data_IF_133472913467
#
_entry.id   IF_133472913467
#
_cell.length_a   1.000
_cell.length_b   1.000
_cell.length_c   1.000
_cell.angle_alpha   90.00
_cell.angle_beta   90.00
_cell.angle_gamma   90.00
#
_symmetry.space_group_name_H-M   'P 1'
#
loop_
_entity.id
_entity.type
_entity.pdbx_description
1 polymer ?
#
# COMPACT_ATOMS: atom_id res chain seq x y z
N UNK A 1 24.53 31.84 25.17
CA UNK A 1 23.85 32.61 24.02
C UNK A 1 24.86 31.30 22.67
N UNK A 2 23.46 30.82 22.04
CA UNK A 2 24.17 30.20 20.80
C UNK A 2 23.56 28.51 20.75
N UNK A 3 22.14 28.53 21.11
CA UNK A 3 21.20 27.35 20.86
C UNK A 3 19.96 27.88 20.12
N UNK A 4 19.88 29.40 19.60
CA UNK A 4 18.62 29.57 18.38
C UNK A 4 19.45 29.36 17.20
N UNK A 5 20.40 29.01 16.86
CA UNK A 5 20.91 28.72 15.43
C UNK A 5 20.57 28.36 14.35
N UNK A 6 21.02 26.68 15.91
CA UNK A 6 20.94 25.25 15.09
C UNK A 6 19.81 24.68 14.95
N UNK A 7 18.97 25.26 15.97
CA UNK A 7 16.92 25.48 15.47
C UNK A 7 16.65 25.92 14.46
N UNK A 8 16.82 27.00 13.66
CA UNK A 8 16.85 27.35 13.11
C UNK A 8 17.01 27.15 11.29
N UNK A 9 17.76 26.84 11.27
CA UNK A 9 19.35 25.40 10.44
C UNK A 9 18.51 24.25 10.37
N UNK A 10 17.92 23.58 11.16
CA UNK A 10 17.42 22.51 11.23
C UNK A 10 15.70 22.79 10.84
N UNK A 11 15.23 23.62 11.13
CA UNK A 11 13.70 24.15 10.33
C UNK A 11 14.09 24.64 9.11
N UNK A 12 15.31 25.29 8.05
CA UNK A 12 15.35 25.66 6.98
C UNK A 12 15.76 24.39 6.30
N UNK A 13 15.79 22.92 6.47
CA UNK A 13 16.57 21.88 6.11
C UNK A 13 15.08 21.13 5.51
N UNK A 14 13.80 21.64 6.55
CA UNK A 14 12.66 20.69 6.36
C UNK A 14 12.46 20.76 4.69
N UNK A 15 12.17 19.35 4.12
CA UNK A 15 12.26 19.32 3.03
C UNK A 15 10.71 19.32 2.27
N UNK A 16 10.61 19.74 1.35
CA UNK A 16 9.32 19.84 0.25
C UNK A 16 7.95 19.18 1.14
N UNK A 17 8.75 18.18 1.01
CA UNK A 17 7.18 16.89 1.54
C UNK A 17 7.18 17.30 2.98
N UNK A 18 7.87 17.72 4.27
CA UNK A 18 7.41 17.80 5.26
C UNK A 18 5.88 19.44 5.51
N UNK A 19 6.58 19.89 4.30
CA UNK A 19 6.07 21.49 4.22
C UNK A 19 4.45 21.32 3.71
N UNK A 20 4.41 20.12 2.52
CA UNK A 20 3.06 20.12 1.78
C UNK A 20 2.08 19.22 3.00
N UNK A 21 2.67 18.36 3.72
CA UNK A 21 1.40 17.34 4.70
C UNK A 21 1.57 18.18 5.93
N UNK A 22 2.41 19.31 6.06
CA UNK A 22 1.72 19.86 7.44
C UNK A 22 0.73 21.11 6.88
N UNK A 23 0.79 21.68 5.48
CA UNK A 23 -0.09 22.68 5.26
C UNK A 23 -1.21 22.26 5.00
N UNK A 24 -1.63 21.00 3.97
CA UNK A 24 -2.78 20.33 3.43
C UNK A 24 -3.54 20.11 4.45
N UNK A 25 -4.43 20.36 4.55
CA UNK A 25 -5.92 20.18 5.43
C UNK A 25 -6.15 18.72 5.68
N UNK A 26 -6.46 18.10 7.21
CA UNK A 26 -6.55 16.66 6.82
C UNK A 26 -7.50 16.36 6.40
N UNK A 27 -9.22 16.82 6.01
CA UNK A 27 -10.26 16.66 5.03
C UNK A 27 -9.63 16.72 3.65
N UNK A 28 -8.71 17.30 3.36
CA UNK A 28 -8.43 16.69 1.95
C UNK A 28 -7.19 15.65 1.60
N UNK A 29 -6.72 15.02 2.61
CA UNK A 29 -5.94 14.23 2.91
C UNK A 29 -6.74 12.85 2.77
N UNK A 30 -7.69 12.76 3.69
CA UNK A 30 -8.92 11.93 3.96
C UNK A 30 -9.41 11.60 2.88
N UNK A 31 -10.11 12.84 2.13
CA UNK A 31 -10.47 12.94 0.98
C UNK A 31 -9.75 11.95 0.29
N UNK A 32 -8.46 12.29 -0.24
CA UNK A 32 -7.52 11.88 -1.24
C UNK A 32 -7.66 10.10 -1.09
N UNK A 33 -7.27 10.07 0.13
CA UNK A 33 -7.11 8.31 0.67
C UNK A 33 -8.28 7.83 0.51
N UNK A 34 -9.22 8.16 0.66
CA UNK A 34 -10.43 7.56 0.64
C UNK A 34 -11.45 7.54 -0.87
N UNK A 35 -11.11 8.44 -1.79
CA UNK A 35 -11.20 8.84 -3.35
C UNK A 35 -10.07 7.46 -3.71
N UNK A 36 -9.22 7.19 -3.64
CA UNK A 36 -8.29 6.04 -3.62
C UNK A 36 -9.09 4.83 -3.56
N UNK A 37 -9.41 4.66 -2.19
CA UNK A 37 -10.04 3.76 -1.82
C UNK A 37 -11.58 3.01 -2.72
N UNK A 38 -12.26 4.27 -2.82
CA UNK A 38 -13.45 4.17 -4.00
C UNK A 38 -12.92 3.39 -5.06
N UNK A 39 -11.95 4.43 -5.84
CA UNK A 39 -11.95 4.13 -6.89
C UNK A 39 -11.66 2.23 -7.41
N UNK A 40 -10.60 2.01 -6.35
CA UNK A 40 -10.46 0.18 -6.21
C UNK A 40 -11.90 -0.42 -6.22
N UNK A 41 -12.68 -0.36 -5.93
CA UNK A 41 -13.96 -0.74 -5.55
C UNK A 41 -14.61 -0.74 -6.90
N UNK A 42 -14.66 0.99 -7.47
CA UNK A 42 -15.02 0.84 -8.61
C UNK A 42 -14.83 0.31 -9.94
N UNK A 43 -13.65 -0.06 -9.73
CA UNK A 43 -12.72 -0.44 -10.85
C UNK A 43 -13.34 -2.10 -10.45
N UNK A 44 -13.30 -3.09 -9.67
CA UNK A 44 -13.49 -4.45 -9.48
C UNK A 44 -15.30 -4.43 -9.84
N UNK A 45 -16.00 -3.45 -8.94
CA UNK A 45 -17.13 -3.78 -9.11
C UNK A 45 -18.39 -3.40 -10.60
N UNK A 46 -17.31 -2.23 -10.78
CA UNK A 46 -18.29 -1.46 -11.90
C UNK A 46 -17.91 -1.87 -13.29
N UNK A 47 -16.13 -0.69 -13.19
CA UNK A 47 -15.55 -0.60 -14.65
C UNK A 47 -14.59 -1.60 -15.43
N UNK A 48 -14.43 -2.15 -14.61
CA UNK A 48 -13.54 -4.09 -14.91
C UNK A 48 -14.25 -4.91 -14.46
N UNK A 49 -15.53 -5.09 -14.23
CA UNK A 49 -16.12 -5.85 -13.64
C UNK A 49 -16.11 -7.57 -14.71
N UNK A 50 -16.13 -7.32 -15.33
CA UNK A 50 -15.75 -8.58 -16.24
C UNK A 50 -14.62 -9.23 -15.99
N UNK A 51 -13.24 -8.11 -15.62
CA UNK A 51 -11.53 -8.80 -15.60
C UNK A 51 -11.67 -9.42 -14.42
N UNK A 52 -12.04 -9.43 -13.16
CA UNK A 52 -12.29 -9.32 -12.25
C UNK A 52 -12.90 -10.62 -11.40
N UNK A 53 -14.37 -10.20 -11.55
CA UNK A 53 -15.74 -10.87 -11.37
C UNK A 53 -16.00 -11.84 -12.04
N UNK A 54 -16.19 -11.53 -13.40
CA UNK A 54 -16.62 -11.72 -14.62
C UNK A 54 -16.39 -13.24 -15.14
N UNK A 55 -14.81 -13.32 -15.17
CA UNK A 55 -14.26 -14.80 -15.27
C UNK A 55 -14.16 -15.87 -14.61
N UNK A 56 -14.46 -14.97 -13.08
CA UNK A 56 -14.39 -16.18 -11.88
C UNK A 56 -14.75 -15.86 -10.80
N UNK A 57 -16.47 -15.85 -11.08
CA UNK A 57 -16.70 -15.27 -9.78
C UNK A 57 -17.01 -16.12 -8.67
N UNK A 58 -17.35 -16.88 -8.73
CA UNK A 58 -17.73 -18.04 -7.37
C UNK A 58 -15.70 -18.40 -6.78
N UNK A 59 -15.17 -18.19 -7.54
CA UNK A 59 -13.23 -18.49 -6.87
C UNK A 59 -13.31 -16.63 -6.54
N UNK A 60 -13.99 -16.00 -7.13
CA UNK A 60 -13.44 -14.42 -6.22
C UNK A 60 -14.36 -14.41 -5.65
N UNK A 61 -15.56 -14.21 -5.35
CA UNK A 61 -16.63 -14.40 -4.17
C UNK A 61 -15.72 -14.75 -3.08
N UNK A 62 -15.71 -16.23 -3.41
CA UNK A 62 -14.92 -17.18 -2.39
C UNK A 62 -13.63 -16.77 -1.70
N UNK A 63 -12.96 -16.62 -2.16
CA UNK A 63 -11.42 -15.59 -1.64
C UNK A 63 -12.02 -14.20 -0.87
N UNK A 64 -12.79 -13.27 -1.56
CA UNK A 64 -13.26 -12.67 -0.76
C UNK A 64 -14.07 -12.82 0.49
N UNK A 65 -14.80 -13.48 0.55
CA UNK A 65 -15.49 -13.63 1.74
C UNK A 65 -14.65 -14.49 3.01
N UNK A 66 -13.36 -15.42 2.26
CA UNK A 66 -12.54 -15.98 3.82
C UNK A 66 -11.95 -14.68 3.94
N UNK A 67 -11.49 -14.08 3.09
CA UNK A 67 -9.69 -12.99 3.61
C UNK A 67 -10.30 -11.90 4.52
N UNK A 68 -11.58 -11.40 3.57
CA UNK A 68 -12.18 -10.37 4.92
C UNK A 68 -12.63 -11.30 6.29
N UNK A 69 -12.97 -12.20 5.83
CA UNK A 69 -13.26 -12.91 7.46
C UNK A 69 -12.05 -13.15 8.46
N UNK A 70 -11.34 -13.70 7.76
CA UNK A 70 -9.45 -13.57 8.47
C UNK A 70 -9.16 -12.52 9.23
N UNK A 71 -8.81 -11.76 7.96
CA UNK A 71 -8.35 -10.04 7.88
C UNK A 71 -9.52 -9.09 9.54
N UNK A 72 -10.45 -9.25 9.11
CA UNK A 72 -11.52 -8.33 9.65
C UNK A 72 -12.61 -8.72 11.13
N UNK A 73 -13.06 -9.72 10.67
CA UNK A 73 -13.77 -10.59 11.71
C UNK A 73 -13.14 -10.71 13.27
N UNK A 74 -14.02 -9.69 13.76
CA UNK A 74 -13.83 -9.84 15.58
C UNK A 74 -13.96 -11.26 16.01
N UNK A 75 -15.26 -12.14 15.97
CA UNK A 75 -15.30 -13.41 15.76
C UNK A 75 -14.49 -14.17 15.77
N UNK A 76 -13.87 -14.22 14.19
CA UNK A 76 -12.85 -15.07 13.91
C UNK A 76 -11.90 -14.73 15.01
N UNK A 77 -11.12 -13.63 15.11
CA UNK A 77 -9.58 -13.16 15.64
C UNK A 77 -10.27 -13.85 17.18
N UNK A 78 -11.12 -13.69 17.53
CA UNK A 78 -11.48 -13.93 19.13
C UNK A 78 -11.60 -15.89 19.09
N UNK A 79 -12.03 -16.23 17.96
CA UNK A 79 -11.94 -18.15 18.25
C UNK A 79 -10.18 -18.32 17.72
N UNK A 80 -9.78 -17.96 16.94
CA UNK A 80 -8.20 -17.97 16.65
C UNK A 80 -7.52 -18.05 17.69
N UNK A 81 -7.76 -16.76 19.10
CA UNK A 81 -7.35 -16.73 19.70
C UNK A 81 -7.07 -17.70 21.11
N UNK A 82 -8.49 -18.59 20.82
CA UNK A 82 -8.77 -20.58 21.43
C UNK A 82 -8.35 -21.16 21.01
N UNK A 83 -7.87 -21.02 19.43
CA UNK A 83 -7.75 -22.20 18.60
C UNK A 83 -6.38 -22.54 18.14
N UNK A 84 -5.48 -23.25 18.19
CA UNK A 84 -3.81 -23.45 17.45
C UNK A 84 -4.08 -23.94 15.90
N UNK A 85 -4.95 -24.28 15.72
CA UNK A 85 -5.55 -23.84 14.12
C UNK A 85 -6.13 -23.22 13.39
N UNK A 86 -7.19 -22.65 14.24
CA UNK A 86 -7.48 -21.29 13.67
C UNK A 86 -6.23 -19.82 13.82
N UNK A 87 -5.48 -19.89 14.33
CA UNK A 87 -4.29 -19.21 14.80
C UNK A 87 -3.46 -19.75 13.89
N UNK A 88 -3.13 -20.58 13.27
CA UNK A 88 -2.21 -20.57 12.03
C UNK A 88 -2.94 -20.08 11.19
N UNK A 89 -4.34 -20.68 10.31
CA UNK A 89 -4.92 -19.99 9.81
C UNK A 89 -4.99 -18.03 9.56
N UNK A 90 -5.12 -17.63 10.80
CA UNK A 90 -5.03 -16.62 10.81
C UNK A 90 -3.88 -15.88 10.20
N UNK A 91 -2.87 -16.45 10.81
CA UNK A 91 -1.31 -16.18 10.44
C UNK A 91 -0.44 -16.42 9.18
N UNK A 92 -1.44 -16.99 8.34
CA UNK A 92 -1.24 -16.72 6.91
C UNK A 92 -1.87 -16.03 6.13
N UNK A 93 -2.37 -15.03 6.82
CA UNK A 93 -2.67 -14.04 5.84
C UNK A 93 -3.71 -13.97 4.93
N UNK A 94 -3.17 -13.89 3.29
CA UNK A 94 -4.75 -13.92 2.26
C UNK A 94 -4.70 -15.73 2.11
N UNK A 95 -3.44 -16.09 2.17
CA UNK A 95 -3.31 -17.27 1.41
C UNK A 95 -4.59 -18.59 1.89
N UNK A 96 -5.35 -18.33 2.97
CA UNK A 96 -6.05 -19.51 2.93
C UNK A 96 -7.49 -18.96 2.14
N UNK A 97 -7.62 -17.64 1.78
CA UNK A 97 -8.73 -17.41 0.80
C UNK A 97 -8.32 -17.47 -0.66
N UNK A 98 -6.58 -17.40 -1.09
CA UNK A 98 -6.31 -18.39 -2.32
C UNK A 98 -6.49 -19.58 -2.43
N UNK A 99 -6.32 -20.29 -1.31
CA UNK A 99 -6.39 -22.27 -1.44
C UNK A 99 -7.95 -22.09 -1.66
N UNK A 100 -8.95 -21.38 -1.08
CA UNK A 100 -10.14 -21.59 -0.95
C UNK A 100 -10.60 -21.01 -2.62
N UNK A 101 -10.69 -20.28 -3.35
CA UNK A 101 -11.00 -20.47 -4.56
C UNK A 101 -10.06 -21.10 -5.42
N UNK A 102 -8.93 -21.75 -5.46
CA UNK A 102 -8.37 -22.38 -6.10
C UNK A 102 -9.21 -23.99 -6.06
N UNK A 103 -9.44 -24.34 -4.92
CA UNK A 103 -10.49 -25.31 -4.90
C UNK A 103 -11.89 -25.06 -5.54
N UNK A 104 -12.54 -24.15 -5.32
CA UNK A 104 -13.70 -23.13 -5.95
C UNK A 104 -13.53 -23.54 -7.28
N UNK A 105 -12.60 -22.60 -7.65
CA UNK A 105 -12.46 -22.27 -9.05
C UNK A 105 -11.99 -23.59 -10.11
N UNK A 106 -11.40 -24.74 -9.34
CA UNK A 106 -11.25 -26.52 -9.73
C UNK A 106 -12.64 -26.80 -10.24
N UNK A 107 -13.07 -26.97 -9.12
CA UNK A 107 -14.24 -27.74 -9.04
C UNK A 107 -15.62 -26.98 -9.79
N UNK A 108 -15.79 -25.69 -9.72
CA UNK A 108 -16.88 -24.76 -11.10
C UNK A 108 -16.09 -24.86 -12.44
N UNK A 109 -15.22 -25.33 -12.97
CA UNK A 109 -14.43 -25.13 -14.01
C UNK A 109 -13.64 -23.87 -14.19
N UNK A 110 -14.03 -22.86 -13.31
CA UNK A 110 -13.73 -21.22 -13.82
C UNK A 110 -12.28 -21.58 -14.02
N UNK A 111 -11.27 -22.16 -13.04
CA UNK A 111 -10.06 -22.03 -13.15
C UNK A 111 -9.59 -23.40 -13.60
N UNK A 112 -8.30 -23.11 -14.56
CA UNK A 112 -7.86 -24.59 -15.29
C UNK A 112 -6.49 -24.42 -14.94
N UNK A 113 -5.53 -25.45 -14.48
CA UNK A 113 -4.33 -25.47 -13.90
C UNK A 113 -3.37 -26.53 -14.47
N UNK A 114 -2.61 -25.89 -15.37
CA UNK A 114 -1.97 -26.21 -16.39
C UNK A 114 -0.21 -26.49 -16.13
N UNK A 115 0.31 -27.33 -15.25
CA UNK A 115 1.32 -27.71 -14.96
C UNK A 115 2.32 -27.59 -15.67
N UNK A 116 3.28 -26.60 -15.69
CA UNK A 116 4.83 -26.69 -17.29
C UNK A 116 6.07 -27.04 -15.66
N UNK A 117 6.76 -27.98 -16.33
CA UNK A 117 7.72 -28.47 -15.57
C UNK A 117 9.34 -27.77 -16.10
N UNK A 118 9.73 -27.84 -15.00
CA UNK A 118 11.62 -27.07 -15.29
C UNK A 118 11.55 -25.47 -14.73
N UNK A 119 12.76 -25.07 -14.95
CA UNK A 119 12.85 -23.62 -14.67
C UNK A 119 13.20 -22.32 -15.35
N UNK A 120 13.16 -21.46 -15.72
CA UNK A 120 12.96 -20.80 -16.41
C UNK A 120 13.19 -19.51 -15.75
N UNK A 121 14.77 -18.40 -16.68
CA UNK A 121 14.94 -17.70 -16.35
C UNK A 121 14.14 -16.17 -16.74
N UNK A 122 14.23 -15.31 -15.88
CA UNK A 122 13.71 -13.95 -16.27
C UNK A 122 14.84 -13.21 -17.66
N UNK A 123 14.02 -13.41 -18.71
CA UNK A 123 14.95 -12.65 -19.83
C UNK A 123 15.23 -10.85 -19.55
N UNK A 124 16.59 -10.66 -18.55
CA UNK A 124 16.72 -9.35 -18.20
C UNK A 124 17.51 -8.44 -19.25
N UNK A 125 17.74 -8.78 -20.00
CA UNK A 125 18.61 -8.17 -20.92
C UNK A 125 17.03 -7.53 -21.82
N UNK A 126 16.87 -8.42 -22.36
CA UNK A 126 15.48 -8.47 -23.30
C UNK A 126 14.35 -7.33 -22.29
N UNK A 127 14.08 -7.45 -21.48
CA UNK A 127 13.39 -6.27 -20.35
C UNK A 127 14.12 -5.43 -20.76
N UNK A 128 15.38 -5.13 -20.26
CA UNK A 128 16.12 -3.66 -19.55
C UNK A 128 15.44 -3.11 -21.33
N UNK A 129 16.28 -3.92 -22.40
CA UNK A 129 16.15 -3.19 -24.02
C UNK A 129 15.03 -3.02 -24.45
N UNK A 130 14.04 -3.39 -23.79
CA UNK A 130 12.48 -2.99 -24.39
C UNK A 130 11.71 -1.82 -23.86
N UNK A 131 12.18 -1.81 -22.29
CA UNK A 131 11.20 -1.29 -21.39
C UNK A 131 12.08 -0.20 -20.50
N UNK A 132 13.61 -0.20 -20.73
CA UNK A 132 14.35 1.45 -20.04
C UNK A 132 14.48 2.40 -20.87
N UNK A 133 13.92 3.81 -19.92
CA UNK A 133 13.79 4.75 -21.19
C UNK A 133 15.32 4.93 -21.49
N UNK A 134 16.41 4.56 -20.79
CA UNK A 134 17.56 4.36 -21.55
C UNK A 134 17.87 3.90 -23.09
N UNK A 135 17.24 2.89 -22.96
CA UNK A 135 17.05 1.89 -24.29
C UNK A 135 16.15 2.52 -25.51
N UNK A 136 15.11 2.63 -24.76
CA UNK A 136 13.61 2.71 -25.66
C UNK A 136 13.59 4.70 -25.64
N UNK A 137 14.36 5.58 -24.93
CA UNK A 137 14.07 7.26 -24.57
C UNK A 137 12.57 7.42 -24.12
N UNK A 138 12.74 8.93 -23.67
CA UNK A 138 11.83 8.57 -22.54
C UNK A 138 10.54 9.49 -23.35
N UNK A 139 9.24 9.20 -23.00
CA UNK A 139 8.08 9.76 -23.46
C UNK A 139 8.39 11.44 -23.57
N UNK A 140 7.60 11.73 -24.62
CA UNK A 140 7.24 13.69 -24.78
C UNK A 140 6.64 13.88 -23.83
N UNK A 141 7.18 15.16 -23.68
CA UNK A 141 6.85 16.28 -22.51
C UNK A 141 5.16 16.44 -21.55
N UNK A 142 4.39 16.03 -22.86
CA UNK A 142 3.02 16.08 -23.04
C UNK A 142 2.29 15.06 -22.04
N UNK A 143 2.78 13.81 -22.27
CA UNK A 143 2.69 12.49 -21.20
C UNK A 143 2.70 12.80 -19.92
N UNK A 144 4.38 13.48 -19.58
CA UNK A 144 4.54 13.88 -18.42
C UNK A 144 3.38 14.51 -17.31
N UNK A 145 3.01 15.94 -18.05
CA UNK A 145 1.89 16.72 -17.66
C UNK A 145 0.55 16.08 -17.69
N UNK A 146 0.30 15.34 -18.70
CA UNK A 146 -1.13 14.66 -18.51
C UNK A 146 -0.95 13.57 -16.91
N UNK A 147 0.02 12.75 -16.86
CA UNK A 147 0.50 11.84 -15.43
C UNK A 147 0.58 12.72 -14.08
N UNK A 148 0.76 14.10 -14.53
CA UNK A 148 1.35 14.76 -13.68
C UNK A 148 0.13 15.00 -12.04
N UNK A 149 -1.25 14.88 -12.24
CA UNK A 149 -2.10 14.74 -11.33
C UNK A 149 -2.19 13.50 -10.46
N UNK A 150 -1.86 12.26 -11.61
CA UNK A 150 -1.88 11.12 -10.25
C UNK A 150 -0.37 10.91 -9.99
N UNK A 151 0.69 11.43 -10.24
CA UNK A 151 1.85 11.33 -9.56
C UNK A 151 1.94 12.80 -8.41
N UNK A 152 0.90 13.39 -8.38
CA UNK A 152 0.84 14.41 -7.16
C UNK A 152 0.21 13.66 -5.99
N UNK A 153 -1.09 13.12 -6.24
CA UNK A 153 -1.58 12.46 -5.67
C UNK A 153 -0.96 10.75 -4.87
N UNK A 154 -0.38 10.35 -6.21
CA UNK A 154 0.82 9.45 -5.42
C UNK A 154 1.41 9.42 -4.57
N UNK A 155 2.40 10.47 -4.60
CA UNK A 155 3.55 11.60 -3.68
C UNK A 155 2.49 11.70 -2.05
N UNK A 156 1.30 12.30 -2.27
CA UNK A 156 0.79 12.71 -1.11
C UNK A 156 0.31 11.02 -0.35
N UNK A 157 -0.06 10.17 -1.05
CA UNK A 157 -0.48 8.77 -0.59
C UNK A 157 0.96 8.55 0.12
N UNK A 158 1.87 8.45 -0.83
CA UNK A 158 3.39 7.90 -0.09
C UNK A 158 3.71 8.22 1.23
N UNK A 159 3.37 9.58 0.71
CA UNK A 159 4.23 10.78 1.84
C UNK A 159 3.61 10.18 3.60
N UNK A 160 2.15 10.45 3.31
CA UNK A 160 1.11 10.08 4.39
C UNK A 160 1.53 8.53 5.08
N UNK A 161 1.89 7.47 4.57
CA UNK A 161 2.68 6.45 4.65
C UNK A 161 3.84 6.34 5.24
N UNK A 162 4.32 7.22 4.39
CA UNK A 162 6.01 7.35 5.56
C UNK A 162 5.92 8.07 7.05
N UNK A 163 4.74 8.98 7.23
CA UNK A 163 4.61 9.84 7.99
C UNK A 163 4.06 8.67 9.28
N UNK A 164 3.08 8.04 8.72
CA UNK A 164 2.42 7.19 9.83
C UNK A 164 3.57 5.92 10.47
N UNK A 165 4.51 5.23 9.21
CA UNK A 165 5.49 4.45 9.58
C UNK A 165 6.36 4.95 10.66
N UNK A 166 6.78 6.59 10.81
CA UNK A 166 7.73 6.85 11.39
C UNK A 166 7.46 7.51 12.69
N UNK A 167 6.06 7.01 12.79
CA UNK A 167 5.14 7.70 14.34
C UNK A 167 4.83 6.10 14.52
N UNK A 168 4.75 5.37 13.89
CA UNK A 168 4.76 3.67 14.37
C UNK A 168 5.77 3.34 15.29
N UNK A 169 7.52 3.90 14.67
CA UNK A 169 8.48 3.80 14.64
C UNK A 169 8.93 4.57 16.14
N UNK A 170 8.70 5.68 16.09
CA UNK A 170 8.45 6.77 18.30
C UNK A 170 8.02 5.75 18.66
N UNK A 171 6.75 5.52 18.79
CA UNK A 171 6.24 4.90 19.42
C UNK A 171 6.69 3.74 20.23
N UNK A 172 6.90 3.06 19.19
CA UNK A 172 7.98 1.56 19.37
C UNK A 172 9.46 1.92 20.12
N UNK A 173 9.74 2.72 19.88
CA UNK A 173 11.30 3.56 20.71
C UNK A 173 10.94 3.81 22.19
N UNK A 174 10.01 4.08 22.20
CA UNK A 174 9.47 4.28 24.15
C UNK A 174 9.68 3.15 24.80
N UNK A 175 9.74 1.65 23.94
CA UNK A 175 9.51 0.51 24.61
C UNK A 175 10.63 -0.59 24.47
N UNK A 176 11.63 0.10 24.46
CA UNK A 176 12.96 0.00 23.91
C UNK A 176 14.24 0.98 24.12
N UNK A 177 14.54 1.05 24.89
CA UNK A 177 15.28 2.08 25.94
C UNK A 177 16.94 1.56 25.51
N UNK A 178 17.45 0.04 25.53
CA UNK A 178 18.60 -0.37 25.11
C UNK A 178 19.26 -0.07 24.00
N UNK A 179 17.77 0.50 23.10
CA UNK A 179 18.07 0.44 21.06
C UNK A 179 17.69 1.91 20.80
N UNK A 180 18.69 2.74 20.42
CA UNK A 180 18.06 4.15 19.90
C UNK A 180 18.16 4.29 18.24
N UNK A 181 17.09 4.07 17.83
CA UNK A 181 17.01 4.35 15.99
C UNK A 181 17.03 5.98 15.82
N UNK A 182 17.92 6.46 15.07
CA UNK A 182 17.84 7.29 14.58
C UNK A 182 16.85 7.59 13.30
N UNK A 183 15.74 8.56 13.58
CA UNK A 183 15.18 8.72 12.49
C UNK A 183 14.77 10.19 11.88
N UNK A 184 15.07 9.98 10.76
CA UNK A 184 15.27 11.06 9.74
C UNK A 184 14.49 10.67 8.64
N UNK A 185 13.41 11.63 8.52
CA UNK A 185 12.71 11.71 7.73
C UNK A 185 12.99 11.99 6.41
N UNK A 186 13.33 13.16 5.80
CA UNK A 186 14.31 13.76 4.79
C UNK A 186 15.22 12.73 4.10
N UNK A 187 16.04 11.99 4.92
CA UNK A 187 17.11 11.30 4.91
C UNK A 187 16.27 9.94 3.93
N UNK A 188 15.29 9.37 4.84
CA UNK A 188 14.48 8.21 4.33
C UNK A 188 13.99 8.55 2.82
N UNK A 189 12.99 9.81 2.60
CA UNK A 189 12.24 10.15 1.71
C UNK A 189 13.41 10.31 0.69
N UNK A 190 14.91 10.93 0.87
CA UNK A 190 15.54 10.77 -0.67
C UNK A 190 15.92 9.71 -0.99
N UNK A 191 16.44 8.75 0.14
CA UNK A 191 16.87 7.47 -0.67
C UNK A 191 15.75 6.60 -1.27
N UNK A 192 14.18 6.67 -1.04
CA UNK A 192 13.30 6.19 -1.50
C UNK A 192 13.10 6.62 -2.95
N UNK A 193 13.26 8.45 -3.05
CA UNK A 193 13.16 8.82 -4.51
C UNK A 193 14.43 8.24 -5.18
N UNK A 194 15.52 8.35 -5.03
CA UNK A 194 16.79 7.67 -5.59
C UNK A 194 16.24 6.74 -6.10
N UNK A 195 16.22 5.30 -5.22
CA UNK A 195 15.86 3.97 -5.20
C UNK A 195 14.96 4.28 -6.60
N UNK A 196 13.91 5.00 -6.40
CA UNK A 196 12.51 4.77 -7.25
C UNK A 196 13.04 5.10 -8.96
N UNK A 197 13.81 6.64 -8.80
CA UNK A 197 14.52 7.08 -10.26
C UNK A 197 15.26 6.03 -10.43
N UNK A 198 15.90 5.31 -9.99
CA UNK A 198 16.95 4.10 -10.66
C UNK A 198 16.03 2.86 -10.99
N UNK A 199 15.23 2.61 -10.21
CA UNK A 199 14.41 1.55 -10.68
C UNK A 199 13.51 1.93 -11.73
N UNK A 200 13.05 3.25 -12.11
CA UNK A 200 12.00 3.79 -13.06
C UNK A 200 13.18 3.89 -14.11
N UNK A 201 14.47 4.28 -14.55
CA UNK A 201 15.64 4.25 -15.42
C UNK A 201 15.95 2.99 -16.04
N UNK A 202 15.92 2.41 -15.16
CA UNK A 202 16.25 0.54 -14.99
C UNK A 202 15.38 -0.08 -15.58
N UNK A 203 13.57 -0.49 -14.93
CA UNK A 203 12.59 -1.09 -15.36
C UNK A 203 11.54 -0.76 -14.80
N UNK A 204 10.62 0.19 -15.68
CA UNK A 204 10.18 1.00 -14.63
C UNK A 204 8.57 0.00 -15.06
N UNK A 205 8.40 -0.77 -15.35
CA UNK A 205 7.66 -2.01 -15.14
C UNK A 205 6.97 -2.51 -13.61
N UNK A 206 8.02 -2.51 -12.62
CA UNK A 206 7.53 -3.05 -11.50
C UNK A 206 6.87 -1.50 -10.72
N UNK A 207 6.32 -1.05 -10.28
CA UNK A 207 5.57 0.02 -9.56
C UNK A 207 6.75 0.22 -8.33
N UNK A 208 7.21 1.51 -8.52
CA UNK A 208 8.01 1.84 -7.93
C UNK A 208 7.50 2.06 -6.01
N UNK A 209 7.73 1.16 -5.79
CA UNK A 209 7.71 0.65 -4.06
C UNK A 209 7.20 2.05 -3.32
N UNK A 210 6.44 2.01 -3.12
CA UNK A 210 6.06 3.39 -1.81
C UNK A 210 7.15 3.39 -0.78
N UNK A 211 7.03 4.03 -0.36
CA UNK A 211 8.26 4.39 1.13
C UNK A 211 8.18 3.20 2.04
N UNK A 212 6.80 2.97 2.31
CA UNK A 212 6.42 1.89 3.44
C UNK A 212 5.31 0.69 3.00
N UNK A 213 5.33 -0.47 3.40
CA UNK A 213 4.58 -1.39 3.58
C UNK A 213 4.30 -1.05 4.65
N UNK A 214 2.87 -0.32 5.20
CA UNK A 214 2.81 -0.04 6.71
C UNK A 214 2.18 -0.90 7.44
N UNK A 215 1.29 -2.05 6.96
CA UNK A 215 1.10 -3.41 7.52
C UNK A 215 2.58 -4.25 8.19
N UNK A 216 3.82 -4.32 6.99
CA UNK A 216 4.83 -5.32 7.59
C UNK A 216 5.58 -4.04 8.92
N UNK A 217 5.45 -2.68 8.18
CA UNK A 217 6.14 -1.94 9.60
C UNK A 217 5.49 -2.37 11.00
N UNK A 218 3.75 -2.39 11.59
CA UNK A 218 3.46 -2.79 12.29
C UNK A 218 4.03 -3.90 12.79
N UNK A 219 3.90 -4.98 12.29
CA UNK A 219 4.49 -6.38 12.32
C UNK A 219 5.63 -6.26 13.46
N UNK A 220 6.63 -5.47 12.42
CA UNK A 220 8.35 -5.87 12.73
C UNK A 220 8.29 -4.79 13.96
N UNK A 221 8.13 -3.63 13.62
CA UNK A 221 7.61 -3.00 15.37
C UNK A 221 6.92 -3.47 16.54
N UNK A 222 6.08 -4.32 16.88
CA UNK A 222 5.23 -4.63 17.24
C UNK A 222 5.93 -6.25 18.12
N UNK A 223 6.81 -6.49 17.52
CA UNK A 223 7.64 -7.85 17.54
C UNK A 223 9.53 -6.73 18.35
N UNK A 224 9.69 -6.17 17.76
CA UNK A 224 10.46 -5.05 18.04
C UNK A 224 10.28 -4.65 19.41
N UNK A 225 9.02 -4.19 19.80
CA UNK A 225 8.62 -3.44 21.31
C UNK A 225 8.72 -4.46 22.60
N UNK A 226 8.60 -5.93 21.56
CA UNK A 226 8.71 -7.19 23.09
C UNK A 226 10.21 -7.36 23.24
N UNK A 227 11.33 -6.74 22.55
CA UNK A 227 12.63 -7.40 22.84
C UNK A 227 13.53 -8.17 21.77
N UNK A 228 14.68 -8.09 21.97
CA UNK A 228 15.73 -8.65 21.39
C UNK A 228 15.26 -10.23 20.93
N UNK A 229 14.84 -10.90 21.61
CA UNK A 229 14.95 -12.25 21.87
C UNK A 229 13.73 -13.05 21.43
N UNK A 230 12.82 -11.87 21.29
CA UNK A 230 11.39 -12.10 20.00
C UNK A 230 11.52 -11.76 18.48
N UNK A 231 12.61 -10.77 18.43
CA UNK A 231 12.79 -10.29 17.20
C UNK A 231 13.86 -11.18 16.52
N UNK A 232 14.49 -12.17 17.35
CA UNK A 232 14.94 -13.36 16.31
C UNK A 232 14.24 -14.05 15.70
N UNK A 233 13.00 -14.55 15.98
CA UNK A 233 11.43 -14.69 15.55
C UNK A 233 11.46 -14.13 14.18
N UNK A 234 11.31 -13.26 13.95
CA UNK A 234 11.19 -12.49 12.46
C UNK A 234 11.62 -12.99 11.60
N UNK A 235 12.99 -13.81 11.60
CA UNK A 235 13.58 -13.77 10.70
C UNK A 235 13.44 -15.69 10.31
N UNK A 236 12.95 -16.26 11.71
CA UNK A 236 12.34 -17.28 10.98
C UNK A 236 11.16 -17.73 9.96
N UNK A 237 10.45 -16.31 9.91
CA UNK A 237 9.38 -15.87 8.69
C UNK A 237 9.37 -15.41 7.02
N UNK A 238 9.96 -13.89 7.72
CA UNK A 238 9.87 -12.85 6.88
C UNK A 238 11.32 -12.93 6.82
N UNK A 239 12.42 -13.46 7.26
CA UNK A 239 13.81 -13.21 6.31
C UNK A 239 13.89 -14.51 5.24
N UNK A 240 13.48 -15.96 5.67
CA UNK A 240 13.81 -16.74 4.87
C UNK A 240 12.95 -16.25 3.65
N UNK A 241 11.37 -15.75 3.82
CA UNK A 241 11.00 -15.09 2.25
C UNK A 241 11.26 -14.50 1.45
N UNK A 242 12.43 -13.78 2.14
CA UNK A 242 13.38 -12.46 1.41
C UNK A 242 14.61 -13.23 0.56
N UNK A 243 15.03 -14.30 1.44
CA UNK A 243 16.44 -14.54 1.07
C UNK A 243 16.09 -16.38 0.35
N UNK A 244 14.96 -16.92 0.32
CA UNK A 244 15.32 -18.03 0.04
C UNK A 244 13.89 -18.54 -0.97
N UNK A 245 12.56 -17.52 -0.65
CA UNK A 245 11.64 -17.74 -1.45
C UNK A 245 11.65 -17.15 -2.53
N UNK A 246 11.70 -15.80 -2.45
CA UNK A 246 10.94 -14.92 -3.35
C UNK A 246 11.80 -15.49 -5.24
N UNK A 247 13.16 -15.25 -5.30
CA UNK A 247 13.72 -15.75 -6.58
C UNK A 247 14.12 -16.79 -7.07
N UNK A 248 13.76 -17.89 -6.43
CA UNK A 248 13.52 -19.66 -6.41
C UNK A 248 12.21 -19.60 -7.10
N UNK A 249 11.45 -19.35 -6.58
CA UNK A 249 9.62 -19.70 -6.79
C UNK A 249 9.24 -18.91 -8.02
N UNK A 250 9.64 -17.57 -8.28
CA UNK A 250 9.95 -16.94 -10.18
C UNK A 250 10.04 -17.68 -11.07
N UNK A 251 11.34 -18.41 -10.76
CA UNK A 251 12.20 -19.28 -11.77
C UNK A 251 11.44 -20.99 -11.88
N UNK A 252 10.66 -21.13 -10.70
CA UNK A 252 10.26 -22.60 -10.90
C UNK A 252 9.06 -22.51 -11.47
N UNK A 253 8.77 -23.50 -12.54
CA UNK A 253 7.65 -23.37 -13.90
C UNK A 253 6.53 -23.83 -12.67
N UNK A 254 6.52 -24.71 -12.04
CA UNK A 254 5.40 -25.50 -11.28
C UNK A 254 4.46 -24.53 -10.64
N UNK A 255 5.61 -24.04 -9.72
CA UNK A 255 4.73 -22.68 -9.14
C UNK A 255 4.06 -21.36 -9.66
N UNK A 256 5.12 -21.09 -10.63
CA UNK A 256 4.31 -19.77 -11.26
C UNK A 256 3.44 -20.09 -12.24
N UNK A 257 3.24 -21.54 -12.95
CA UNK A 257 1.94 -21.96 -13.89
C UNK A 257 1.33 -22.07 -12.69
N UNK A 258 1.09 -23.18 -11.68
CA UNK A 258 0.07 -23.06 -10.83
C UNK A 258 -0.32 -21.94 -10.14
N UNK A 259 0.22 -20.86 -10.15
CA UNK A 259 -0.31 -19.71 -9.49
C UNK A 259 -1.19 -18.68 -10.61
N UNK A 260 -0.29 -18.76 -11.80
CA UNK A 260 -1.14 -18.02 -12.85
C UNK A 260 -2.87 -17.28 -12.83
N UNK A 261 -3.24 -18.69 -12.59
CA UNK A 261 -4.87 -18.37 -12.63
C UNK A 261 -5.40 -18.18 -11.42
N UNK A 262 -4.76 -17.97 -10.47
CA UNK A 262 -5.06 -17.32 -8.85
C UNK A 262 -4.61 -15.22 -9.56
N UNK A 263 -3.64 -15.47 -10.37
CA UNK A 263 -3.33 -14.08 -9.83
C UNK A 263 -4.58 -12.83 -10.08
N UNK A 264 -5.49 -12.92 -11.08
CA UNK A 264 -6.65 -11.83 -10.84
C UNK A 264 -7.26 -11.76 -9.85
N UNK A 265 -7.70 -13.09 -9.26
CA UNK A 265 -8.46 -13.11 -8.09
C UNK A 265 -7.36 -12.36 -6.95
N UNK A 266 -6.10 -13.04 -6.83
CA UNK A 266 -5.33 -12.03 -6.11
C UNK A 266 -5.21 -10.77 -5.98
N UNK A 267 -4.80 -10.22 -7.41
CA UNK A 267 -5.04 -8.64 -7.09
C UNK A 267 -6.32 -8.74 -6.99
N UNK A 268 -7.46 -8.42 -7.67
CA UNK A 268 -9.03 -8.18 -7.30
C UNK A 268 -9.21 -8.37 -5.73
N UNK A 269 -9.19 -9.33 -4.59
CA UNK A 269 -8.63 -9.32 -3.18
C UNK A 269 -7.85 -8.33 -2.88
N UNK A 270 -6.76 -8.13 -3.28
CA UNK A 270 -6.00 -7.20 -2.73
C UNK A 270 -6.25 -5.74 -2.72
N UNK A 271 -6.74 -5.69 -3.50
CA UNK A 271 -7.12 -4.36 -4.00
C UNK A 271 -8.43 -3.89 -3.67
N UNK A 272 -9.19 -4.84 -2.74
CA UNK A 272 -10.45 -4.42 -1.78
C UNK A 272 -9.93 -4.43 -0.64
N UNK A 273 -9.39 -5.25 0.09
CA UNK A 273 -8.67 -5.40 1.12
C UNK A 273 -8.26 -3.89 1.38
N UNK A 274 -6.94 -3.39 0.55
CA UNK A 274 -6.08 -2.75 0.67
C UNK A 274 -7.24 -1.44 0.37
N UNK A 275 -8.28 -0.96 -0.39
CA UNK A 275 -9.22 -0.55 -0.23
C UNK A 275 -10.07 0.26 1.16
N UNK A 276 -10.52 -1.06 1.81
CA UNK A 276 -11.59 -1.10 3.20
C UNK A 276 -10.04 -0.04 4.06
N UNK A 277 -8.53 -1.44 3.95
CA UNK A 277 -7.63 -0.38 5.00
C UNK A 277 -7.41 1.19 4.71
N UNK A 278 -7.52 1.23 3.43
CA UNK A 278 -7.62 3.18 3.05
C UNK A 278 -8.69 4.06 3.68
N UNK A 279 -9.77 3.03 3.75
CA UNK A 279 -11.36 3.51 3.98
C UNK A 279 -11.22 3.77 5.78
N UNK A 280 -10.70 3.08 6.54
CA UNK A 280 -10.62 3.29 7.85
C UNK A 280 -9.42 4.41 7.95
N UNK A 281 -8.36 4.69 7.76
CA UNK A 281 -7.27 5.25 7.37
C UNK A 281 -7.71 7.06 7.37
N UNK A 282 -8.68 6.81 6.25
CA UNK A 282 -9.10 8.24 6.03
C UNK A 282 -9.80 8.54 6.43
N UNK A 283 -10.94 8.23 7.34
CA UNK A 283 -11.58 8.13 8.47
C UNK A 283 -11.19 8.79 9.64
N UNK A 284 -10.01 7.86 9.97
CA UNK A 284 -9.50 8.59 11.28
C UNK A 284 -8.93 9.78 11.50
N UNK A 285 -8.52 10.35 9.77
CA UNK A 285 -7.70 11.98 9.65
C UNK A 285 -8.70 12.92 10.27
N UNK A 286 -10.17 12.21 10.51
CA UNK A 286 -10.99 13.29 10.39
C UNK A 286 -12.41 13.43 11.53
N UNK A 287 -12.35 14.18 12.16
CA UNK A 287 -12.89 14.08 13.64
C UNK A 287 -14.73 15.25 13.32
N UNK A 288 -14.03 16.42 12.84
CA UNK A 288 -15.64 17.39 12.26
C UNK A 288 -16.23 16.68 10.93
N UNK A 289 -18.00 16.70 11.53
CA UNK A 289 -18.49 17.02 10.38
C UNK A 289 -18.22 17.81 9.01
N UNK A 290 -17.82 18.64 9.45
CA UNK A 290 -17.52 19.31 8.12
C UNK A 290 -16.21 18.70 7.44
N UNK A 291 -15.17 18.30 8.54
CA UNK A 291 -14.16 17.74 7.13
C UNK A 291 -14.76 16.48 6.96
N UNK A 292 -15.38 15.77 7.48
CA UNK A 292 -15.82 14.31 6.79
C UNK A 292 -16.64 14.77 5.55
N UNK A 293 -17.39 15.75 5.52
CA UNK A 293 -18.53 16.21 3.99
C UNK A 293 -17.10 16.58 2.95
N UNK A 294 -16.44 17.37 3.47
CA UNK A 294 -15.24 17.69 2.47
C UNK A 294 -14.84 16.28 2.01
N UNK A 295 -13.85 15.74 2.37
CA UNK A 295 -13.19 14.29 2.06
C UNK A 295 -13.97 13.76 1.38
N UNK A 296 -15.39 13.59 2.45
CA UNK A 296 -16.39 12.56 1.15
C UNK A 296 -16.82 13.27 -0.39
N UNK A 297 -17.10 14.45 -0.49
CA UNK A 297 -16.99 14.96 -1.54
C UNK A 297 -15.64 14.69 -2.37
N UNK A 298 -14.86 15.28 -2.08
CA UNK A 298 -13.47 15.08 -3.04
C UNK A 298 -13.24 13.44 -3.32
N UNK A 299 -13.84 13.06 -2.27
CA UNK A 299 -13.45 11.05 -2.26
C UNK A 299 -14.05 10.68 -4.19
N UNK A 300 -15.49 11.03 -4.01
CA UNK A 300 -16.35 10.84 -4.92
C UNK A 300 -16.07 10.79 -6.10
N UNK A 301 -15.64 12.97 -6.22
CA UNK A 301 -14.99 13.34 -7.17
C UNK A 301 -13.78 12.74 -8.04
N UNK A 302 -13.00 12.02 -6.90
CA UNK A 302 -11.85 11.60 -6.99
C UNK A 302 -11.75 10.37 -8.05
N UNK A 303 -12.71 9.68 -7.10
CA UNK A 303 -13.11 8.37 -7.86
C UNK A 303 -14.03 8.15 -8.97
N UNK A 304 -14.96 9.12 -9.34
CA UNK A 304 -15.96 8.73 -10.61
C UNK A 304 -16.02 9.95 -11.44
N UNK A 305 -15.19 11.03 -11.14
CA UNK A 305 -14.94 12.11 -12.64
C UNK A 305 -13.24 12.21 -12.90
N UNK A 306 -12.81 13.02 -12.25
CA UNK A 306 -11.19 12.75 -12.28
C UNK A 306 -10.06 13.63 -11.09
N UNK A 307 -9.13 12.90 -11.07
CA UNK A 307 -8.58 13.12 -9.90
C UNK A 307 -7.93 14.66 -9.74
N UNK A 308 -8.02 15.84 -10.94
CA UNK A 308 -7.92 17.04 -10.39
C UNK A 308 -9.32 17.52 -10.91
N UNK A 309 -10.25 17.20 -10.83
CA UNK A 309 -11.93 17.73 -9.95
C UNK A 309 -11.80 17.87 -8.92
N UNK A 310 -11.98 16.56 -8.42
CA UNK A 310 -11.58 16.18 -6.79
C UNK A 310 -10.51 16.81 -6.50
N UNK A 311 -9.63 17.10 -6.33
CA UNK A 311 -8.50 18.06 -5.91
C UNK A 311 -9.14 19.30 -5.64
N UNK A 312 -9.19 19.71 -6.66
CA UNK A 312 -9.72 21.59 -6.91
C UNK A 312 -11.08 21.40 -6.14
N UNK A 313 -12.27 20.69 -6.21
CA UNK A 313 -13.27 20.94 -4.84
C UNK A 313 -13.10 20.76 -4.21
N UNK A 314 -12.20 19.74 -3.31
CA UNK A 314 -11.77 19.23 -2.54
C UNK A 314 -10.58 20.69 -1.46
N UNK A 315 -9.90 21.20 -2.36
CA UNK A 315 -9.37 22.37 -1.87
C UNK A 315 -10.14 23.66 -1.63
N UNK A 316 -11.04 23.71 -2.52
CA UNK A 316 -12.08 25.07 -2.77
C UNK A 316 -12.67 24.46 -1.21
N UNK A 317 -13.34 23.81 -1.22
CA UNK A 317 -14.15 23.61 0.00
C UNK A 317 -13.60 23.21 1.33
N UNK A 318 -12.51 23.23 1.31
CA UNK A 318 -11.16 23.55 2.11
C UNK A 318 -11.29 24.75 2.41
N UNK A 319 -11.18 25.25 1.72
CA UNK A 319 -10.48 27.26 1.95
C UNK A 319 -12.39 28.07 2.38
N UNK A 320 -13.39 27.11 1.74
CA UNK A 320 -14.78 28.06 1.89
C UNK A 320 -15.18 27.45 3.27
N UNK A 321 -15.09 26.57 3.69
CA UNK A 321 -15.73 26.10 4.92
C UNK A 321 -15.35 25.82 6.20
N UNK A 322 -13.87 25.89 5.75
CA UNK A 322 -13.05 25.30 7.77
C UNK A 322 -12.38 27.17 7.64
N UNK A 323 -12.85 27.32 9.05
CA UNK A 323 -12.52 28.81 9.58
C UNK A 323 -10.92 28.35 9.51
N UNK A 324 -9.99 30.21 9.39
CA UNK A 324 -8.65 30.07 9.59
C UNK A 324 -8.41 29.72 10.85
N UNK A 325 -9.50 28.93 11.71
CA UNK A 325 -9.20 28.84 13.03
C UNK A 325 -8.27 27.65 13.61
N UNK A 326 -7.29 27.96 14.27
CA UNK A 326 -6.48 26.95 15.19
C UNK A 326 -5.27 26.46 14.32
N UNK A 327 -4.28 26.70 14.26
CA UNK A 327 -2.96 26.34 14.45
C UNK A 327 -2.83 26.72 16.41
N UNK A 328 -3.62 26.44 16.97
CA UNK A 328 -3.05 25.84 18.23
C UNK A 328 -4.35 24.90 18.93
N UNK A 329 -4.10 23.71 19.03
CA UNK A 329 -3.83 22.47 20.25
C UNK A 329 -2.97 21.35 20.09
#
# INVERSE_FOLDING_TARGET
RNHSSAASDVYKRQGLGKLITEKVPNALKSGIILGAALAAFDQIFFSEFDRYIGIAPYSMISALVVCTITTFSEPFKTLASKSKVLNIISSLGLLPGFIIAAFVGYFTGELTFELEYGFEFPPVAAVFQKTSPIMIGLPPLSVFLEVFPLVFIGYLLLFGDFLTGTEILKDGQRYRTDEKINIDINRSHNSVGIRNLVGALVNPFFPTQGALWTGVHVIVVERWKQGPKVMKSLFDGIGSYYLMGIPLVFIFLPFVTLMKPLMIIALGVTLILTGLACSYIAMSLVKKHTDMAIAFITAVFIAFSSPWIGISIGIVLSLLLTSSETIDD
#
